data_IF_502615979752
#
_entry.id   IF_502615979752
#
_cell.length_a   1.000
_cell.length_b   1.000
_cell.length_c   1.000
_cell.angle_alpha   90.00
_cell.angle_beta   90.00
_cell.angle_gamma   90.00
#
_symmetry.space_group_name_H-M   'P 1'
#
loop_
_entity.id
_entity.type
_entity.pdbx_description
1 polymer ?
#
# COMPACT_ATOMS: atom_id res chain seq x y z
N UNK A 1 -17.49 -27.70 7.01
CA UNK A 1 -16.43 -27.72 6.54
C UNK A 1 -15.93 -25.96 6.96
N UNK A 2 -14.36 -25.73 7.38
CA UNK A 2 -14.70 -24.16 7.76
C UNK A 2 -13.21 -23.86 7.13
N UNK A 3 -13.31 -22.76 6.33
CA UNK A 3 -12.18 -22.36 5.37
C UNK A 3 -11.47 -21.39 5.97
N UNK A 4 -10.51 -21.31 6.35
CA UNK A 4 -9.22 -20.55 6.73
C UNK A 4 -8.54 -19.62 5.90
N UNK A 5 -9.16 -18.87 5.46
CA UNK A 5 -8.24 -17.65 4.75
C UNK A 5 -6.77 -17.75 5.59
N UNK A 6 -5.67 -17.12 4.70
CA UNK A 6 -4.50 -16.98 5.29
C UNK A 6 -3.56 -15.93 4.52
N UNK A 7 -3.13 -15.33 5.11
CA UNK A 7 -2.56 -14.15 4.35
C UNK A 7 -0.94 -13.89 5.36
N UNK A 8 0.11 -13.93 3.89
CA UNK A 8 1.72 -13.85 4.55
C UNK A 8 1.76 -12.71 4.47
N UNK A 9 2.50 -12.62 4.79
CA UNK A 9 3.22 -10.66 4.90
C UNK A 9 5.04 -10.77 5.31
N UNK A 10 5.80 -10.93 5.07
CA UNK A 10 7.07 -11.08 4.99
C UNK A 10 7.95 -9.19 4.97
N UNK A 11 8.59 -8.84 5.24
CA UNK A 11 9.81 -7.67 5.13
C UNK A 11 11.06 -8.19 6.03
N UNK A 12 12.20 -7.48 5.11
CA UNK A 12 13.63 -7.00 6.34
C UNK A 12 13.32 -5.71 7.58
N UNK A 13 13.52 -6.52 8.57
CA UNK A 13 13.18 -5.09 9.46
C UNK A 13 15.04 -4.77 10.19
N UNK A 14 15.39 -3.66 9.98
CA UNK A 14 16.08 -3.14 10.97
C UNK A 14 16.32 -2.76 12.52
N UNK A 15 16.91 -3.93 13.43
CA UNK A 15 16.75 -3.49 14.71
C UNK A 15 17.36 -2.06 15.24
N UNK A 16 18.63 -2.09 14.77
CA UNK A 16 19.48 -0.79 14.73
C UNK A 16 19.66 -0.17 14.24
N UNK A 17 19.30 1.43 14.13
CA UNK A 17 20.01 2.07 13.09
C UNK A 17 21.27 2.93 13.00
N UNK A 18 22.47 2.70 14.03
CA UNK A 18 23.38 3.72 13.86
C UNK A 18 24.51 2.64 14.20
N UNK A 19 24.38 1.32 15.28
CA UNK A 19 25.60 0.37 14.79
C UNK A 19 25.40 -1.04 15.13
N UNK A 20 25.90 -2.17 14.23
CA UNK A 20 25.32 -3.26 14.83
C UNK A 20 24.60 -4.16 13.44
N UNK A 21 24.57 -3.14 12.09
CA UNK A 21 23.70 -4.03 10.92
C UNK A 21 22.99 -4.81 11.35
N UNK A 22 21.85 -5.18 12.95
CA UNK A 22 21.61 -6.45 12.75
C UNK A 22 19.35 -5.79 12.29
N UNK A 23 19.41 -7.06 11.53
CA UNK A 23 18.38 -6.75 10.74
C UNK A 23 17.97 -8.31 10.95
N UNK A 24 16.36 -8.99 11.16
CA UNK A 24 15.26 -9.95 11.10
C UNK A 24 14.51 -10.01 9.77
N UNK A 25 14.25 -10.83 9.26
CA UNK A 25 13.34 -11.38 8.19
C UNK A 25 12.23 -11.48 8.73
N UNK A 26 11.41 -10.92 9.37
CA UNK A 26 10.21 -11.47 9.70
C UNK A 26 8.93 -12.19 8.92
N UNK A 27 8.20 -13.10 9.16
CA UNK A 27 7.45 -13.89 8.49
C UNK A 27 6.03 -14.14 9.05
N UNK A 28 5.08 -12.83 9.21
CA UNK A 28 3.66 -13.08 9.58
C UNK A 28 2.58 -13.99 9.09
N UNK A 29 2.16 -14.86 9.70
CA UNK A 29 0.68 -15.48 9.00
C UNK A 29 -0.95 -14.96 9.46
N UNK A 30 -1.39 -14.49 8.62
CA UNK A 30 -2.66 -14.18 9.58
C UNK A 30 -3.71 -14.44 8.89
N UNK A 31 -4.88 -14.49 9.74
CA UNK A 31 -6.28 -14.91 9.21
C UNK A 31 -6.80 -13.61 8.16
N UNK A 32 -7.07 -14.10 7.15
CA UNK A 32 -8.10 -12.60 6.33
C UNK A 32 -9.50 -12.85 6.28
N UNK A 33 -9.47 -11.91 6.55
CA UNK A 33 -11.14 -11.24 6.25
C UNK A 33 -11.80 -11.46 5.18
N UNK A 34 -12.02 -12.41 4.63
CA UNK A 34 -12.65 -12.72 3.34
C UNK A 34 -13.95 -13.67 2.97
N UNK A 35 -15.12 -13.13 2.69
CA UNK A 35 -15.88 -13.69 2.14
C UNK A 35 -15.82 -15.76 1.80
N UNK A 36 -16.36 -16.29 2.29
CA UNK A 36 -16.22 -17.36 2.27
C UNK A 36 -16.04 -17.81 0.23
N UNK A 37 -17.27 -17.30 -0.28
CA UNK A 37 -17.16 -17.62 -1.66
C UNK A 37 -16.07 -17.34 -2.48
N UNK A 38 -14.94 -16.47 -2.01
CA UNK A 38 -13.97 -15.78 -2.83
C UNK A 38 -12.75 -17.20 -2.56
N UNK A 39 -12.94 -17.75 -2.03
CA UNK A 39 -11.46 -18.76 -2.04
C UNK A 39 -11.11 -19.58 -3.04
N UNK A 40 -10.05 -19.50 -3.09
CA UNK A 40 -9.71 -20.64 -4.77
C UNK A 40 -8.86 -21.57 -3.88
N UNK A 41 -9.37 -23.10 -3.69
CA UNK A 41 -8.68 -24.25 -4.11
C UNK A 41 -8.26 -24.94 -2.75
N UNK A 42 -8.07 -25.97 -2.28
CA UNK A 42 -8.40 -26.23 -0.87
C UNK A 42 -6.61 -26.78 -0.84
N UNK A 43 -6.28 -26.95 0.36
CA UNK A 43 -5.66 -27.91 0.93
C UNK A 43 -6.40 -28.99 1.53
N UNK A 44 -5.54 -30.24 2.16
CA UNK A 44 -5.90 -31.06 2.79
C UNK A 44 -6.73 -30.40 3.86
N UNK A 45 -8.03 -31.37 4.56
CA UNK A 45 -8.47 -30.85 5.08
C UNK A 45 -8.07 -31.71 6.59
N UNK A 46 -7.98 -30.46 7.46
CA UNK A 46 -7.48 -31.31 9.17
C UNK A 46 -8.31 -31.34 10.37
N UNK A 47 -8.77 -31.95 10.89
CA UNK A 47 -9.50 -31.93 12.22
C UNK A 47 -8.77 -31.09 13.41
N UNK A 48 -9.96 -30.04 13.23
CA UNK A 48 -9.46 -29.00 14.18
C UNK A 48 -10.02 -29.08 15.65
N UNK A 49 -10.00 -28.84 16.56
CA UNK A 49 -10.87 -28.65 17.79
C UNK A 49 -11.17 -26.92 18.18
N UNK A 50 -12.08 -26.41 18.03
CA UNK A 50 -12.52 -24.95 18.26
C UNK A 50 -12.30 -24.88 19.81
N UNK A 51 -12.86 -23.38 19.78
CA UNK A 51 -12.68 -22.89 21.49
C UNK A 51 -14.36 -23.45 22.08
N UNK A 52 -15.14 -24.15 21.38
CA UNK A 52 -16.40 -24.89 22.03
C UNK A 52 -15.97 -25.89 22.05
N UNK A 53 -15.02 -26.69 22.28
CA UNK A 53 -14.51 -28.19 22.09
C UNK A 53 -14.95 -29.09 20.97
N UNK A 54 -15.56 -28.59 20.06
CA UNK A 54 -15.78 -28.52 18.82
C UNK A 54 -15.06 -29.22 17.72
N UNK A 55 -15.21 -30.59 17.20
CA UNK A 55 -14.31 -30.87 16.39
C UNK A 55 -14.60 -30.23 14.61
N UNK A 56 -14.01 -29.48 13.92
CA UNK A 56 -14.18 -28.91 12.95
C UNK A 56 -13.14 -29.48 11.94
N UNK A 57 -13.68 -29.82 11.24
CA UNK A 57 -13.17 -29.79 9.51
C UNK A 57 -12.75 -28.84 8.25
N UNK A 58 -11.39 -28.67 9.22
CA UNK A 58 -10.60 -27.18 8.73
C UNK A 58 -9.69 -27.15 7.17
N UNK A 59 -9.70 -26.32 6.46
CA UNK A 59 -8.85 -26.13 5.36
C UNK A 59 -8.41 -24.42 5.02
N UNK A 60 -7.08 -24.66 5.38
CA UNK A 60 -6.23 -23.71 5.17
C UNK A 60 -5.65 -22.79 3.92
N UNK A 61 -6.32 -22.33 3.30
CA UNK A 61 -5.65 -21.64 2.03
C UNK A 61 -5.29 -20.62 2.04
N UNK A 62 -3.74 -20.31 1.25
CA UNK A 62 -3.02 -19.23 1.08
C UNK A 62 -3.41 -17.78 0.39
N UNK A 63 -4.28 -16.76 0.98
CA UNK A 63 -5.30 -15.93 -0.23
C UNK A 63 -3.95 -14.94 -0.39
N UNK A 64 -3.34 -14.41 0.26
CA UNK A 64 -2.16 -13.39 -0.17
C UNK A 64 -0.79 -13.40 0.78
N UNK A 65 0.15 -12.86 -0.40
CA UNK A 65 1.48 -12.91 0.07
C UNK A 65 2.06 -11.34 0.45
N UNK A 66 1.75 -10.59 0.85
CA UNK A 66 2.52 -9.04 1.30
C UNK A 66 4.24 -9.15 1.29
N UNK A 67 4.42 -8.83 0.39
CA UNK A 67 5.84 -8.58 0.43
C UNK A 67 6.20 -7.25 -0.35
N UNK A 68 7.57 -6.58 0.09
CA UNK A 68 8.27 -5.21 -0.98
C UNK A 68 8.85 -5.73 -2.04
N UNK A 69 8.73 -4.77 -3.18
CA UNK A 69 9.74 -5.45 -4.60
C UNK A 69 10.48 -6.00 -4.68
N UNK A 70 11.33 -5.92 -3.71
CA UNK A 70 12.45 -6.62 -3.44
C UNK A 70 12.67 -8.19 -3.14
N UNK A 71 11.40 -8.23 -2.15
CA UNK A 71 11.41 -9.72 -2.04
C UNK A 71 10.21 -10.36 -2.46
N UNK A 72 9.63 -9.59 -3.30
CA UNK A 72 8.55 -10.21 -4.31
C UNK A 72 9.29 -11.01 -5.51
N UNK A 73 10.59 -10.47 -5.87
CA UNK A 73 11.43 -11.20 -7.05
C UNK A 73 11.40 -12.34 -6.10
N UNK A 74 12.63 -12.47 -5.08
CA UNK A 74 12.71 -13.53 -4.56
C UNK A 74 11.98 -14.73 -4.12
N UNK A 75 10.65 -14.22 -3.59
CA UNK A 75 9.63 -15.39 -3.17
C UNK A 75 9.19 -15.74 -4.85
N UNK A 76 9.15 -14.78 -6.07
CA UNK A 76 8.62 -15.58 -7.01
C UNK A 76 9.48 -16.10 -8.00
N UNK A 77 11.10 -15.85 -7.40
CA UNK A 77 12.16 -16.24 -8.27
C UNK A 77 12.65 -15.67 -9.76
N UNK A 78 12.15 -14.50 -9.68
CA UNK A 78 12.22 -13.85 -11.06
C UNK A 78 12.99 -12.75 -10.50
N UNK A 79 14.52 -12.45 -11.73
CA UNK A 79 15.42 -11.54 -11.77
C UNK A 79 14.89 -10.08 -11.44
N UNK A 80 15.70 -9.33 -10.77
CA UNK A 80 14.96 -7.44 -10.44
C UNK A 80 15.10 -6.88 -11.86
N UNK A 81 14.12 -5.76 -11.34
CA UNK A 81 13.69 -4.67 -13.25
C UNK A 81 13.14 -5.63 -13.88
N UNK A 82 12.21 -6.49 -13.59
CA UNK A 82 11.46 -7.41 -14.00
C UNK A 82 10.14 -7.08 -13.10
N UNK A 83 8.69 -7.45 -13.75
CA UNK A 83 7.88 -7.45 -13.42
C UNK A 83 7.15 -8.97 -12.88
N UNK A 84 6.97 -8.92 -11.27
CA UNK A 84 7.04 -10.22 -10.50
C UNK A 84 5.87 -10.83 -10.61
N UNK A 85 4.45 -10.34 -11.20
CA UNK A 85 3.44 -10.55 -11.68
C UNK A 85 3.10 -11.01 -13.18
N UNK A 86 4.01 -10.74 -13.81
CA UNK A 86 3.65 -10.73 -15.51
C UNK A 86 5.21 -10.91 -16.34
N UNK A 87 4.93 -11.36 -17.66
CA UNK A 87 6.24 -11.38 -18.49
C UNK A 87 6.74 -10.31 -19.09
N UNK A 88 6.46 -8.78 -18.37
CA UNK A 88 6.96 -7.55 -18.72
C UNK A 88 8.35 -8.29 -18.13
N UNK A 89 9.58 -7.92 -19.35
CA UNK A 89 10.87 -7.38 -18.39
C UNK A 89 11.48 -5.98 -19.00
N UNK A 90 12.31 -5.66 -18.64
CA UNK A 90 13.07 -4.27 -18.36
C UNK A 90 12.46 -3.18 -19.83
N UNK A 91 12.46 -3.16 -20.59
CA UNK A 91 11.97 -3.05 -21.78
C UNK A 91 10.79 -2.99 -22.12
N UNK A 92 9.94 -3.40 -21.02
CA UNK A 92 8.39 -3.31 -21.12
C UNK A 92 7.71 -2.72 -20.44
N UNK A 93 8.55 -2.16 -18.93
CA UNK A 93 8.03 -1.55 -18.20
C UNK A 93 7.43 -0.62 -18.59
N UNK A 94 7.72 0.78 -19.26
CA UNK A 94 7.04 1.86 -20.02
C UNK A 94 6.01 1.52 -20.86
N UNK A 95 5.81 0.50 -21.10
CA UNK A 95 5.07 0.39 -21.75
C UNK A 95 3.39 0.45 -21.37
N UNK A 96 2.54 0.72 -22.24
CA UNK A 96 1.11 1.10 -21.91
C UNK A 96 0.02 -0.26 -21.80
N UNK A 97 0.79 -1.37 -22.65
CA UNK A 97 -0.29 -2.66 -22.48
C UNK A 97 0.60 -3.43 -21.34
N UNK A 98 -0.07 -3.90 -20.95
CA UNK A 98 0.51 -5.21 -19.52
C UNK A 98 0.66 -6.52 -20.70
N UNK A 99 1.78 -7.47 -20.48
CA UNK A 99 2.03 -8.50 -20.61
C UNK A 99 1.52 -9.62 -19.89
N UNK A 100 1.25 -10.94 -20.75
CA UNK A 100 0.30 -11.85 -19.92
C UNK A 100 0.88 -11.87 -18.21
N UNK A 101 0.27 -12.90 -17.25
CA UNK A 101 0.40 -13.05 -16.60
C UNK A 101 1.60 -14.41 -16.17
N UNK A 102 2.67 -14.16 -15.58
CA UNK A 102 3.34 -15.33 -14.79
C UNK A 102 2.41 -16.38 -14.67
N UNK A 103 2.82 -17.82 -14.30
CA UNK A 103 2.49 -18.96 -13.54
C UNK A 103 2.74 -19.66 -12.92
N UNK A 104 2.80 -19.77 -11.30
CA UNK A 104 4.18 -20.58 -10.58
C UNK A 104 4.60 -21.45 -11.36
N UNK A 105 3.68 -22.37 -12.43
CA UNK A 105 4.12 -23.81 -12.90
C UNK A 105 5.30 -23.32 -14.27
N UNK A 106 4.81 -21.74 -14.81
CA UNK A 106 5.56 -21.49 -15.73
C UNK A 106 7.49 -21.43 -15.12
N UNK A 107 7.23 -20.71 -14.00
CA UNK A 107 8.69 -20.09 -13.16
C UNK A 107 9.01 -21.68 -12.66
N UNK A 108 8.72 -22.94 -12.16
CA UNK A 108 8.88 -23.81 -11.82
C UNK A 108 9.26 -24.67 -13.41
N UNK A 109 8.98 -24.85 -13.84
CA UNK A 109 9.45 -25.49 -15.30
C UNK A 109 10.55 -25.07 -15.62
N UNK A 110 11.08 -23.76 -15.48
CA UNK A 110 12.29 -23.34 -15.92
C UNK A 110 13.18 -23.54 -15.10
N UNK A 111 13.03 -23.74 -13.99
CA UNK A 111 13.99 -23.80 -12.93
C UNK A 111 14.22 -25.01 -12.76
N UNK A 112 13.26 -26.38 -13.09
CA UNK A 112 13.08 -27.60 -13.32
C UNK A 112 14.26 -28.00 -14.55
N UNK A 113 14.44 -27.19 -15.98
CA UNK A 113 15.16 -27.30 -17.32
C UNK A 113 16.17 -27.14 -16.71
N UNK A 114 16.32 -25.83 -15.88
CA UNK A 114 18.08 -25.19 -15.74
C UNK A 114 18.35 -26.73 -14.58
N UNK A 115 17.95 -26.80 -13.87
CA UNK A 115 18.48 -28.37 -13.04
C UNK A 115 18.68 -29.35 -13.78
N UNK A 116 17.71 -29.93 -14.66
CA UNK A 116 17.62 -31.30 -16.05
C UNK A 116 19.03 -30.85 -16.46
N UNK A 117 18.99 -29.77 -17.39
CA UNK A 117 20.27 -29.58 -17.83
C UNK A 117 21.48 -29.91 -16.97
N UNK A 118 21.87 -29.48 -16.18
CA UNK A 118 23.07 -28.98 -15.65
C UNK A 118 22.78 -29.80 -13.81
N UNK A 119 23.05 -30.69 -13.97
CA UNK A 119 22.23 -31.77 -12.84
C UNK A 119 23.43 -31.49 -11.34
N UNK A 120 24.82 -31.20 -11.53
CA UNK A 120 25.87 -31.44 -10.94
C UNK A 120 26.28 -29.35 -10.78
N UNK A 121 25.38 -28.73 -11.59
CA UNK A 121 25.48 -27.22 -11.06
C UNK A 121 25.82 -27.20 -9.25
N UNK A 122 26.66 -26.76 -9.17
CA UNK A 122 26.69 -25.44 -7.95
C UNK A 122 25.74 -24.27 -8.06
N UNK A 123 25.62 -23.63 -7.06
CA UNK A 123 24.47 -22.78 -6.64
C UNK A 123 25.43 -21.11 -7.84
N UNK A 124 26.21 -21.25 -7.88
CA UNK A 124 26.61 -20.07 -8.62
C UNK A 124 26.79 -20.32 -10.29
N UNK A 125 26.72 -21.25 -10.55
CA UNK A 125 26.40 -21.77 -11.71
C UNK A 125 25.01 -21.84 -12.05
N UNK A 126 24.11 -22.22 -11.27
CA UNK A 126 23.11 -22.10 -11.29
C UNK A 126 22.46 -20.95 -11.55
N UNK A 127 22.59 -19.94 -10.52
CA UNK A 127 22.17 -18.46 -10.60
C UNK A 127 22.81 -18.00 -12.04
N UNK A 128 23.84 -18.41 -12.54
CA UNK A 128 24.55 -17.76 -14.20
C UNK A 128 23.63 -18.20 -15.01
N UNK A 129 23.09 -19.50 -15.15
CA UNK A 129 21.86 -20.14 -16.07
C UNK A 129 20.49 -19.51 -15.68
N UNK A 130 20.54 -19.56 -14.64
CA UNK A 130 18.90 -18.41 -13.89
C UNK A 130 18.58 -16.96 -14.69
N UNK A 131 19.86 -16.27 -14.44
CA UNK A 131 19.91 -15.31 -15.26
C UNK A 131 19.71 -14.76 -16.58
N UNK A 132 20.78 -15.73 -17.65
CA UNK A 132 20.07 -15.88 -18.67
C UNK A 132 18.73 -16.16 -19.16
N UNK A 133 18.09 -16.19 -18.94
CA UNK A 133 16.83 -16.85 -18.71
C UNK A 133 15.54 -15.50 -17.89
N UNK A 134 16.06 -14.57 -16.90
CA UNK A 134 15.26 -13.91 -16.57
C UNK A 134 14.76 -14.09 -15.02
N UNK A 135 15.10 -15.34 -14.45
CA UNK A 135 15.27 -16.11 -13.30
C UNK A 135 16.28 -15.43 -11.91
N UNK A 136 15.98 -15.69 -10.85
CA UNK A 136 16.89 -15.04 -9.77
C UNK A 136 17.52 -16.32 -9.45
N UNK A 137 18.45 -16.83 -8.55
CA UNK A 137 19.15 -17.24 -8.37
C UNK A 137 18.98 -18.14 -6.94
N UNK A 138 17.15 -18.75 -7.46
CA UNK A 138 16.30 -19.45 -6.23
C UNK A 138 16.72 -20.90 -6.55
N UNK A 139 17.14 -21.94 -6.20
CA UNK A 139 17.36 -23.32 -6.71
C UNK A 139 15.86 -24.11 -5.88
N UNK A 140 15.60 -23.36 -4.70
CA UNK A 140 14.28 -24.70 -4.15
C UNK A 140 13.44 -23.07 -3.58
N UNK A 141 11.84 -23.56 -4.27
CA UNK A 141 10.96 -22.58 -4.25
C UNK A 141 10.33 -22.99 -2.93
N UNK A 142 10.33 -22.08 -2.06
CA UNK A 142 8.96 -22.20 -0.60
C UNK A 142 7.98 -22.67 -1.31
N UNK A 143 6.98 -22.42 -1.92
CA UNK A 143 5.68 -22.43 -2.36
C UNK A 143 5.75 -23.67 -3.31
N UNK A 144 6.51 -24.32 -3.90
CA UNK A 144 6.11 -25.67 -4.67
C UNK A 144 5.69 -26.74 -3.51
N UNK A 145 4.58 -27.07 -4.67
CA UNK A 145 3.42 -28.07 -4.20
C UNK A 145 2.35 -27.52 -3.98
N UNK A 146 2.21 -25.90 -3.72
CA UNK A 146 0.88 -25.49 -2.99
C UNK A 146 -0.30 -25.87 -4.30
N UNK A 147 -1.10 -25.44 -3.97
CA UNK A 147 -2.11 -26.08 -5.01
C UNK A 147 -2.84 -24.38 -5.49
N UNK A 148 -1.67 -23.42 -5.41
CA UNK A 148 -2.45 -22.09 -5.49
C UNK A 148 -1.41 -21.66 -6.48
N UNK A 149 -1.54 -20.60 -7.25
CA UNK A 149 -0.64 -20.60 -8.12
C UNK A 149 -0.06 -18.60 -7.49
N UNK A 150 1.27 -18.58 -7.17
CA UNK A 150 2.00 -17.27 -6.48
C UNK A 150 1.89 -16.42 -7.19
N UNK A 151 1.62 -16.34 -8.59
CA UNK A 151 1.91 -15.03 -9.11
C UNK A 151 0.46 -14.27 -9.17
N UNK A 152 -0.36 -15.33 -8.69
CA UNK A 152 -2.13 -14.37 -8.53
C UNK A 152 -2.08 -13.75 -7.11
N UNK A 153 -1.35 -13.85 -6.34
CA UNK A 153 -1.63 -13.59 -4.32
C UNK A 153 -0.55 -13.18 -4.50
N UNK A 154 0.89 -12.74 -5.02
CA UNK A 154 1.71 -11.84 -4.91
C UNK A 154 0.98 -10.34 -4.76
N UNK A 155 1.24 -9.61 -3.57
CA UNK A 155 0.61 -8.40 -3.27
C UNK A 155 1.23 -7.36 -3.49
N UNK A 156 0.69 -6.61 -5.02
CA UNK A 156 1.32 -5.12 -4.91
C UNK A 156 0.98 -3.85 -3.95
N UNK A 157 1.74 -3.68 -3.22
CA UNK A 157 1.74 -2.82 -1.84
C UNK A 157 1.81 -1.25 -1.83
N UNK A 158 0.20 -0.98 -0.99
CA UNK A 158 0.04 0.88 -1.20
C UNK A 158 1.27 1.51 -0.40
N UNK A 159 2.66 1.36 0.50
CA UNK A 159 3.26 1.71 1.24
C UNK A 159 4.81 1.93 0.41
N UNK A 160 5.46 0.84 0.16
CA UNK A 160 6.65 0.58 -1.00
C UNK A 160 6.46 0.42 -2.44
N UNK A 161 5.46 0.56 -3.10
CA UNK A 161 4.56 0.79 -4.49
C UNK A 161 3.92 2.11 -4.54
N UNK A 162 3.08 2.21 -3.87
CA UNK A 162 2.25 3.47 -4.38
C UNK A 162 2.57 5.12 -4.12
N UNK A 163 3.42 5.27 -2.45
CA UNK A 163 3.33 6.02 -1.93
C UNK A 163 5.02 6.46 -1.96
N UNK A 164 5.60 5.33 -2.51
CA UNK A 164 7.16 5.00 -3.05
C UNK A 164 7.33 5.31 -4.06
N UNK A 165 6.74 5.25 -5.35
CA UNK A 165 6.74 5.45 -6.72
C UNK A 165 6.51 7.16 -6.37
N UNK A 166 5.23 7.77 -5.81
CA UNK A 166 5.25 8.86 -5.72
C UNK A 166 6.14 10.18 -5.02
N UNK A 167 7.01 9.23 -4.33
CA UNK A 167 8.21 9.81 -3.30
C UNK A 167 9.72 10.11 -4.54
N UNK A 168 9.45 8.53 -4.91
CA UNK A 168 10.98 8.33 -5.79
C UNK A 168 11.22 9.21 -6.90
N UNK A 169 9.67 9.72 -7.29
CA UNK A 169 9.85 9.82 -8.96
C UNK A 169 8.92 10.75 -9.10
N UNK A 170 7.52 11.18 -8.52
CA UNK A 170 6.51 12.14 -9.13
C UNK A 170 7.05 13.69 -8.20
N UNK A 171 7.79 13.45 -7.11
CA UNK A 171 8.32 14.62 -6.59
C UNK A 171 9.70 14.75 -7.27
N UNK A 172 10.60 14.11 -7.37
CA UNK A 172 11.77 14.14 -8.57
C UNK A 172 11.29 14.93 -9.55
N UNK A 173 10.61 14.33 -9.93
CA UNK A 173 9.97 15.42 -11.95
C UNK A 173 9.14 16.32 -11.41
N UNK A 174 8.55 16.86 -10.67
CA UNK A 174 7.77 17.85 -10.23
C UNK A 174 8.91 18.88 -9.77
N UNK A 175 9.87 19.00 -9.10
CA UNK A 175 11.30 18.95 -8.34
C UNK A 175 11.13 20.28 -9.40
N UNK A 176 11.89 19.24 -10.70
CA UNK A 176 12.72 19.26 -12.32
C UNK A 176 12.21 20.08 -13.10
N UNK A 177 10.50 20.03 -13.11
CA UNK A 177 9.66 21.06 -14.25
C UNK A 177 9.57 22.08 -13.50
N UNK A 178 9.81 22.39 -11.88
CA UNK A 178 9.33 23.50 -11.31
C UNK A 178 10.42 24.48 -11.30
N UNK A 179 12.04 23.75 -11.58
CA UNK A 179 12.81 24.10 -11.17
C UNK A 179 13.53 24.83 -10.08
N UNK A 180 14.59 25.50 -9.56
CA UNK A 180 14.90 26.49 -8.33
C UNK A 180 13.83 26.91 -7.76
N UNK A 181 13.75 27.18 -6.20
CA UNK A 181 12.97 27.79 -5.50
C UNK A 181 12.78 29.23 -6.07
N UNK A 182 11.90 29.78 -6.18
CA UNK A 182 11.17 31.11 -5.92
C UNK A 182 10.72 31.04 -4.70
N UNK A 183 9.71 32.22 -4.17
CA UNK A 183 9.33 32.47 -3.00
C UNK A 183 8.03 31.50 -2.36
N UNK A 184 7.27 30.63 -3.63
CA UNK A 184 6.10 29.90 -3.44
C UNK A 184 6.71 28.39 -2.97
N UNK A 185 7.64 28.11 -3.55
CA UNK A 185 8.63 27.04 -3.61
C UNK A 185 9.32 26.77 -2.33
N UNK A 186 9.82 27.71 -1.59
CA UNK A 186 10.73 28.03 -0.23
C UNK A 186 9.60 26.82 0.90
N UNK A 187 8.42 27.22 0.79
CA UNK A 187 7.06 26.53 1.41
C UNK A 187 7.50 24.96 0.90
N UNK A 188 7.71 24.93 -0.55
CA UNK A 188 8.00 23.24 -0.86
C UNK A 188 8.93 22.28 -0.49
N UNK A 189 10.01 22.99 -0.25
CA UNK A 189 11.33 22.90 0.22
C UNK A 189 11.11 22.29 1.43
N UNK A 190 10.22 23.53 2.26
CA UNK A 190 10.22 23.13 3.67
C UNK A 190 9.66 21.42 3.99
N UNK A 191 8.42 21.88 3.55
CA UNK A 191 7.56 20.41 3.01
C UNK A 191 8.39 19.19 3.08
N UNK A 192 9.55 19.06 1.60
CA UNK A 192 10.27 18.63 1.57
C UNK A 192 11.56 17.91 2.58
N UNK A 193 11.66 19.10 3.73
CA UNK A 193 13.34 18.67 4.68
C UNK A 193 12.64 18.14 5.44
N UNK A 194 11.15 18.16 6.29
CA UNK A 194 10.46 17.84 7.46
C UNK A 194 10.15 16.26 7.44
N UNK A 195 10.45 15.82 6.53
CA UNK A 195 10.21 14.03 6.27
C UNK A 195 10.06 12.83 7.71
N UNK A 196 8.92 12.70 7.51
CA UNK A 196 8.37 11.67 8.29
C UNK A 196 7.04 10.18 7.42
N UNK A 197 6.91 9.62 7.72
CA UNK A 197 5.67 8.58 6.60
C UNK A 197 4.15 9.64 6.88
N UNK A 198 4.22 10.11 8.13
CA UNK A 198 3.04 11.17 8.28
C UNK A 198 3.03 12.44 7.03
N UNK A 199 4.07 12.67 6.95
CA UNK A 199 4.58 14.11 5.90
C UNK A 199 4.00 13.54 4.41
N UNK A 200 4.76 12.35 4.11
CA UNK A 200 4.10 12.10 2.59
C UNK A 200 2.71 12.14 2.17
N UNK A 201 1.91 11.09 2.84
CA UNK A 201 0.41 11.53 2.66
C UNK A 201 -0.03 12.67 2.92
N UNK A 202 0.47 13.61 3.59
CA UNK A 202 0.18 15.29 3.55
C UNK A 202 0.76 16.07 2.21
N UNK A 203 1.70 15.93 1.65
CA UNK A 203 2.28 15.84 0.57
C UNK A 203 1.63 15.66 -0.59
N UNK A 204 1.17 14.37 -0.66
CA UNK A 204 0.23 13.75 -2.06
C UNK A 204 -0.89 14.75 -2.21
N UNK A 205 -1.46 15.08 -0.99
CA UNK A 205 -2.87 15.95 -0.90
C UNK A 205 -2.32 16.86 -1.23
N UNK A 206 -1.59 17.91 -1.12
CA UNK A 206 -1.00 19.29 -1.22
C UNK A 206 -0.38 19.54 -2.57
N UNK A 207 0.13 18.66 -2.97
CA UNK A 207 1.46 18.79 -4.17
C UNK A 207 0.48 19.63 -5.33
N UNK A 208 -0.67 18.81 -6.02
CA UNK A 208 -0.96 19.77 -7.14
C UNK A 208 -1.32 21.16 -6.92
N UNK A 209 -2.40 21.48 -5.86
CA UNK A 209 -2.71 23.52 -5.80
C UNK A 209 -1.05 24.05 -5.69
N UNK A 210 0.04 23.39 -4.74
CA UNK A 210 1.06 24.18 -4.82
C UNK A 210 1.51 24.37 -6.18
N UNK A 211 1.60 23.38 -6.88
CA UNK A 211 2.22 23.55 -8.06
C UNK A 211 2.03 24.39 -9.37
N UNK A 212 0.07 23.94 -8.94
CA UNK A 212 -0.12 24.38 -10.01
C UNK A 212 -0.06 25.95 -10.64
N UNK A 213 0.57 26.85 -9.52
CA UNK A 213 0.77 28.31 -9.90
C UNK A 213 2.21 28.59 -10.26
N UNK A 214 3.05 27.80 -10.63
CA UNK A 214 4.31 27.93 -10.35
C UNK A 214 5.11 27.81 -11.96
N UNK A 215 5.39 28.93 -11.78
CA UNK A 215 6.60 29.38 -13.14
C UNK A 215 7.25 28.34 -13.96
N UNK A 216 7.07 27.75 -14.70
CA UNK A 216 7.98 26.41 -15.13
C UNK A 216 7.14 25.71 -15.33
N UNK A 217 5.54 26.01 -14.58
CA UNK A 217 5.12 23.89 -14.86
C UNK A 217 4.23 24.11 -16.14
N UNK A 218 4.20 22.62 -16.69
CA UNK A 218 3.76 22.35 -17.91
C UNK A 218 2.10 21.36 -17.82
N UNK A 219 1.32 22.33 -18.91
CA UNK A 219 0.35 21.20 -18.32
C UNK A 219 0.22 19.83 -18.45
N UNK A 220 0.84 19.41 -19.19
CA UNK A 220 1.01 17.71 -19.54
C UNK A 220 1.55 17.11 -18.29
N UNK A 221 2.58 17.99 -17.33
CA UNK A 221 3.26 17.44 -16.56
C UNK A 221 2.22 17.20 -14.90
N UNK A 222 1.36 18.81 -15.39
CA UNK A 222 0.43 18.45 -14.27
C UNK A 222 -0.44 17.39 -14.77
N UNK A 223 -1.33 16.74 -15.84
CA UNK A 223 -2.64 16.11 -16.18
C UNK A 223 -1.68 14.65 -15.49
N UNK A 224 -0.29 14.70 -16.06
CA UNK A 224 0.51 12.93 -15.95
C UNK A 224 0.44 12.72 -14.09
N UNK A 225 1.20 14.28 -13.42
CA UNK A 225 1.03 13.90 -11.95
C UNK A 225 -0.49 13.82 -10.88
N UNK A 226 -1.09 14.17 -11.86
CA UNK A 226 -2.81 14.60 -11.25
C UNK A 226 -3.65 13.14 -11.68
N UNK A 227 -3.44 12.29 -12.58
CA UNK A 227 -3.46 10.72 -12.93
C UNK A 227 -2.84 9.76 -12.40
N UNK A 228 -1.84 9.90 -11.78
CA UNK A 228 -1.03 9.10 -10.80
C UNK A 228 -1.27 9.02 -9.33
N UNK A 229 -1.80 10.53 -8.89
CA UNK A 229 -2.47 10.63 -7.78
C UNK A 229 -3.67 10.24 -7.63
N UNK A 230 -4.81 10.78 -8.82
CA UNK A 230 -5.78 10.06 -9.00
C UNK A 230 -5.66 8.33 -8.67
N UNK A 231 -5.25 7.87 -9.15
CA UNK A 231 -5.05 6.17 -9.47
C UNK A 231 -4.73 5.84 -7.67
N UNK A 232 -3.60 6.70 -6.86
CA UNK A 232 -3.13 6.52 -5.73
C UNK A 232 -4.56 6.52 -4.50
N UNK A 233 -5.26 7.31 -4.72
CA UNK A 233 -6.10 7.52 -4.30
C UNK A 233 -7.61 6.61 -4.74
N UNK A 234 -7.93 6.30 -5.71
CA UNK A 234 -8.98 5.62 -6.09
C UNK A 234 -7.93 3.69 -5.69
N UNK A 235 -6.83 4.01 -5.77
CA UNK A 235 -6.89 2.13 -5.26
C UNK A 235 -6.90 1.68 -4.10
N UNK A 236 -6.67 2.98 -2.84
CA UNK A 236 -6.86 2.87 -1.74
C UNK A 236 -8.35 3.13 -1.32
N UNK A 237 -9.35 2.74 -1.80
CA UNK A 237 -10.70 2.68 -1.55
C UNK A 237 -10.86 2.09 -0.46
N UNK A 238 -11.48 1.46 0.71
CA UNK A 238 -12.00 0.45 1.68
C UNK A 238 -12.98 -0.68 0.97
N UNK A 239 -13.74 0.08 -0.38
CA UNK A 239 -14.49 -0.63 -1.14
C UNK A 239 -14.01 -0.59 -2.40
N UNK A 240 -14.44 -0.96 -3.30
CA UNK A 240 -14.33 -1.26 -4.70
C UNK A 240 -15.65 -1.71 -5.34
N UNK A 241 -16.36 -0.95 -6.28
CA UNK A 241 -16.91 -1.88 -7.47
C UNK A 241 -16.65 -1.62 -8.62
N UNK A 242 -17.44 -2.28 -9.67
CA UNK A 242 -16.81 -2.48 -10.42
C UNK A 242 -16.84 -0.52 -11.41
N UNK A 243 -17.74 0.31 -10.95
CA UNK A 243 -17.25 1.75 -11.42
C UNK A 243 -16.05 2.01 -11.06
N UNK A 244 -15.71 2.13 -9.89
CA UNK A 244 -14.32 2.60 -9.55
C UNK A 244 -13.23 1.04 -10.41
N UNK A 245 -13.59 0.30 -9.89
CA UNK A 245 -12.43 -0.61 -11.06
C UNK A 245 -12.16 -0.08 -12.44
N UNK A 246 -13.32 0.75 -13.03
CA UNK A 246 -13.12 0.90 -14.41
C UNK A 246 -12.66 2.22 -14.14
N UNK A 247 -12.91 3.16 -13.53
CA UNK A 247 -12.55 4.40 -13.19
C UNK A 247 -10.21 4.43 -13.41
N UNK A 248 -10.05 3.45 -11.64
CA UNK A 248 -9.23 2.89 -11.87
C UNK A 248 -8.39 2.42 -13.16
N UNK A 249 -8.81 1.56 -14.51
CA UNK A 249 -8.54 1.39 -15.58
C UNK A 249 -8.11 2.69 -16.06
N UNK A 250 -9.66 3.87 -16.37
CA UNK A 250 -9.58 4.96 -17.39
C UNK A 250 -8.50 5.91 -16.75
N UNK A 251 -7.86 6.22 -15.47
CA UNK A 251 -7.22 6.86 -15.00
C UNK A 251 -5.71 6.33 -15.56
N UNK A 252 -5.19 5.00 -15.29
CA UNK A 252 -4.31 4.38 -15.75
C UNK A 252 -3.79 4.80 -17.17
N UNK A 253 -4.97 4.52 -17.79
CA UNK A 253 -4.82 4.46 -19.54
C UNK A 253 -4.77 6.24 -20.05
N UNK A 254 -5.10 7.05 -19.35
CA UNK A 254 -5.08 8.57 -19.51
C UNK A 254 -3.57 8.86 -19.00
N UNK A 255 -3.03 8.53 -18.19
CA UNK A 255 -1.86 8.35 -17.04
C UNK A 255 -0.83 8.10 -18.44
N UNK A 256 -0.86 6.97 -18.86
CA UNK A 256 0.13 6.23 -20.22
C UNK A 256 -0.18 7.76 -21.63
N UNK A 257 -1.48 7.61 -21.73
CA UNK A 257 -1.57 9.01 -23.08
C UNK A 257 -0.73 10.26 -22.27
N UNK A 258 -0.16 10.36 -21.18
CA UNK A 258 0.21 11.99 -21.16
C UNK A 258 1.59 11.35 -20.37
N UNK A 259 2.20 10.61 -20.32
CA UNK A 259 3.24 10.99 -18.91
C UNK A 259 4.58 11.04 -19.56
N UNK A 260 4.58 10.66 -21.07
CA UNK A 260 5.73 11.20 -22.00
C UNK A 260 6.29 12.69 -21.78
N UNK A 261 5.09 13.24 -21.14
CA UNK A 261 5.28 14.70 -20.41
C UNK A 261 6.66 14.98 -19.91
N UNK A 262 6.84 14.11 -18.81
CA UNK A 262 8.11 13.59 -18.00
C UNK A 262 9.40 13.71 -18.83
N UNK A 263 9.64 13.31 -20.01
CA UNK A 263 10.46 13.05 -20.96
C UNK A 263 10.33 14.51 -21.63
N UNK A 264 9.93 14.36 -22.34
CA UNK A 264 9.72 15.79 -23.62
C UNK A 264 10.44 16.97 -22.40
N UNK A 265 9.98 17.07 -21.44
CA UNK A 265 10.05 18.50 -20.87
C UNK A 265 11.64 18.11 -19.73
N UNK A 266 11.86 17.16 -20.14
CA UNK A 266 13.71 16.90 -19.46
C UNK A 266 13.29 16.49 -17.89
N UNK A 267 12.52 16.73 -17.16
CA UNK A 267 12.20 16.35 -15.87
C UNK A 267 12.50 15.07 -15.35
N UNK A 268 12.33 13.82 -16.35
CA UNK A 268 13.09 12.25 -16.31
C UNK A 268 14.73 12.31 -16.05
N UNK A 269 15.46 12.33 -14.91
CA UNK A 269 16.67 12.84 -14.85
C UNK A 269 17.06 11.11 -13.76
N UNK A 270 18.27 10.40 -14.61
CA UNK A 270 19.02 9.81 -13.54
C UNK A 270 20.19 10.79 -12.75
N UNK A 271 21.39 10.17 -12.45
CA UNK A 271 22.35 10.72 -11.26
C UNK A 271 23.24 12.01 -11.96
N UNK A 272 23.33 11.61 -13.12
CA UNK A 272 24.06 12.39 -14.43
C UNK A 272 23.37 12.34 -15.73
N UNK A 273 22.33 12.45 -15.94
CA UNK A 273 22.06 12.60 -16.96
C UNK A 273 20.45 12.25 -17.38
N UNK A 274 19.67 13.11 -18.55
CA UNK A 274 18.34 13.26 -18.65
C UNK A 274 17.83 11.48 -19.04
N UNK A 275 16.91 11.30 -18.50
CA UNK A 275 16.47 9.51 -19.01
C UNK A 275 15.51 9.36 -20.20
N UNK A 276 15.33 8.90 -21.24
CA UNK A 276 14.42 9.46 -22.14
C UNK A 276 13.12 7.67 -22.38
N UNK A 277 13.16 7.01 -21.17
CA UNK A 277 12.06 6.21 -20.68
C UNK A 277 11.57 5.94 -19.53
N UNK A 278 10.53 5.58 -19.23
CA UNK A 278 10.15 5.49 -17.71
C UNK A 278 9.96 3.91 -17.22
N UNK A 279 10.72 3.03 -17.76
CA UNK A 279 10.96 1.73 -17.34
C UNK A 279 11.46 1.35 -16.26
N UNK A 280 10.25 2.36 -14.96
CA UNK A 280 10.56 1.57 -13.66
C UNK A 280 9.59 0.98 -13.39
N UNK A 281 9.95 -0.35 -12.59
CA UNK A 281 9.32 -1.20 -12.10
C UNK A 281 8.11 -0.59 -11.18
N UNK A 282 8.02 0.40 -10.08
CA UNK A 282 6.78 0.60 -9.28
C UNK A 282 5.77 1.08 -10.58
N UNK A 283 6.28 1.78 -11.37
CA UNK A 283 5.55 2.33 -12.41
C UNK A 283 4.52 1.24 -13.06
N UNK A 284 5.06 0.50 -13.77
CA UNK A 284 4.72 -0.74 -14.72
C UNK A 284 4.00 -1.27 -13.47
N UNK A 285 3.96 -1.76 -12.28
CA UNK A 285 2.95 -2.04 -11.01
C UNK A 285 2.01 -1.66 -10.81
N UNK A 286 1.49 -0.54 -11.28
CA UNK A 286 -0.08 0.25 -11.99
C UNK A 286 -0.74 -1.18 -12.37
N UNK A 287 -0.32 -1.19 -13.45
CA UNK A 287 -1.48 -2.66 -13.85
C UNK A 287 -1.36 -3.71 -12.97
N UNK A 288 -0.74 -4.21 -12.32
CA UNK A 288 -0.74 -5.20 -11.34
C UNK A 288 -2.21 -5.09 -10.18
N UNK A 289 -1.84 -3.52 -9.97
CA UNK A 289 -3.47 -3.26 -8.91
C UNK A 289 -4.31 -3.73 -9.63
N UNK A 290 -4.90 -3.50 -11.14
CA UNK A 290 -5.99 -3.99 -11.97
C UNK A 290 -6.18 -5.09 -12.05
N UNK A 291 -5.35 -6.17 -11.57
CA UNK A 291 -5.64 -7.48 -11.35
C UNK A 291 -5.46 -8.11 -9.70
N UNK A 292 -5.01 -7.34 -9.19
CA UNK A 292 -4.54 -7.61 -7.71
C UNK A 292 -5.97 -7.42 -7.23
N UNK A 293 -6.94 -6.18 -7.43
CA UNK A 293 -7.78 -5.98 -6.90
C UNK A 293 -9.06 -7.04 -6.75
N UNK A 294 -9.46 -7.43 -7.87
CA UNK A 294 -10.43 -8.12 -7.96
C UNK A 294 -10.43 -9.51 -8.00
N UNK A 295 -8.67 -9.88 -7.70
CA UNK A 295 -8.40 -11.05 -7.00
C UNK A 295 -8.35 -10.89 -5.70
N UNK A 296 -8.23 -10.23 -4.91
CA UNK A 296 -7.73 -10.33 -3.45
C UNK A 296 -8.63 -9.65 -2.48
N UNK A 297 -9.35 -8.39 -3.45
CA UNK A 297 -10.11 -7.53 -2.94
C UNK A 297 -9.52 -6.06 -2.47
N UNK A 298 -10.02 -4.96 -1.66
CA UNK A 298 -9.24 -3.92 -1.56
C UNK A 298 -8.33 -4.08 -0.47
N UNK A 299 -7.47 -2.89 -1.11
CA UNK A 299 -5.86 -2.79 -0.60
C UNK A 299 -5.56 -2.43 0.85
N UNK A 300 -6.45 -2.08 1.65
CA UNK A 300 -6.45 -2.19 3.12
C UNK A 300 -6.55 -3.53 3.53
N UNK A 301 -6.45 -4.65 3.10
CA UNK A 301 -6.67 -6.21 3.16
C UNK A 301 -5.51 -6.18 3.59
N UNK A 302 -4.34 -6.06 2.43
CA UNK A 302 -2.97 -6.57 1.93
C UNK A 302 -1.77 -4.92 2.14
N UNK A 303 -1.90 -4.25 3.22
CA UNK A 303 -0.81 -3.32 2.89
C UNK A 303 0.38 -3.61 3.93
N UNK A 304 0.97 -3.14 3.15
CA UNK A 304 2.41 -3.68 4.20
C UNK A 304 2.68 -2.86 6.02
N UNK A 305 1.81 -1.83 5.65
CA UNK A 305 1.65 -0.55 7.28
C UNK A 305 1.49 -1.67 7.97
N UNK A 306 0.42 -2.42 7.97
CA UNK A 306 0.40 -3.56 8.75
C UNK A 306 2.00 -4.86 9.36
N UNK A 307 2.61 -4.80 8.23
CA UNK A 307 3.83 -5.35 8.50
C UNK A 307 4.82 -4.62 9.39
N UNK A 308 4.78 -3.00 8.98
CA UNK A 308 5.72 -2.07 9.50
C UNK A 308 5.61 -1.62 11.30
N UNK A 309 3.86 -2.00 11.59
CA UNK A 309 3.09 -1.96 12.44
C UNK A 309 3.82 -3.22 13.59
N UNK A 310 3.55 -4.35 13.01
CA UNK A 310 4.30 -5.98 13.85
C UNK A 310 5.80 -5.88 13.61
N UNK A 311 6.88 -5.31 12.96
CA UNK A 311 7.81 -4.81 13.02
C UNK A 311 8.37 -4.34 14.32
N UNK A 312 7.30 -3.16 14.68
CA UNK A 312 7.66 -2.50 15.65
C UNK A 312 7.46 -3.28 17.04
N UNK A 313 6.22 -3.99 16.83
CA UNK A 313 5.94 -4.62 18.11
C UNK A 313 6.61 -5.64 18.58
N UNK A 314 6.69 -6.40 17.35
CA UNK A 314 7.17 -8.18 17.56
C UNK A 314 8.40 -7.78 17.12
N UNK A 315 9.50 -7.36 16.79
CA UNK A 315 10.74 -7.13 16.83
C UNK A 315 11.70 -6.04 17.16
N UNK A 316 11.69 -5.14 17.25
CA UNK A 316 12.15 -4.10 17.55
C UNK A 316 11.83 -3.20 18.82
N UNK A 317 10.55 -3.58 19.45
CA UNK A 317 10.37 -3.68 20.99
C UNK A 317 10.74 -5.07 21.64
N UNK A 318 10.04 -6.28 21.14
CA UNK A 318 11.19 -7.51 21.80
C UNK A 318 12.82 -7.34 21.67
N UNK A 319 13.38 -6.69 20.71
CA UNK A 319 15.00 -6.88 20.68
C UNK A 319 15.58 -5.30 21.80
N UNK A 320 14.78 -4.52 21.76
CA UNK A 320 14.84 -3.32 22.87
C UNK A 320 14.77 -4.16 24.36
N UNK A 321 14.00 -5.00 24.51
CA UNK A 321 13.83 -5.24 26.03
C UNK A 321 14.69 -6.39 26.43
N UNK A 322 15.85 -7.42 25.53
CA UNK A 322 16.36 -7.88 26.13
C UNK A 322 18.24 -7.43 25.79
N UNK A 323 19.01 -8.41 26.07
CA UNK A 323 20.63 -8.57 25.94
C UNK A 323 21.10 -8.41 24.73
N UNK A 324 20.29 -8.49 23.73
CA UNK A 324 21.15 -8.37 22.28
C UNK A 324 21.75 -9.41 21.50
N UNK A 325 22.29 -10.27 22.83
CA UNK A 325 23.26 -11.72 21.74
C UNK A 325 21.96 -12.18 21.45
N UNK A 326 22.64 -13.26 19.86
CA UNK A 326 21.98 -13.97 19.98
C UNK A 326 20.33 -13.90 19.73
N UNK A 327 19.88 -12.70 18.94
CA UNK A 327 18.64 -11.61 19.26
C UNK A 327 17.71 -12.48 18.78
N UNK A 328 17.75 -13.65 17.64
CA UNK A 328 16.59 -14.15 17.21
C UNK A 328 15.82 -14.76 18.06
N UNK A 329 16.45 -16.42 18.63
CA UNK A 329 16.09 -16.84 19.55
C UNK A 329 15.26 -15.96 20.68
N UNK A 330 15.88 -15.06 21.09
CA UNK A 330 15.29 -14.07 22.62
C UNK A 330 14.28 -13.71 21.92
N UNK A 331 14.17 -13.04 20.57
CA UNK A 331 12.65 -12.20 19.85
C UNK A 331 11.58 -13.71 20.03
N UNK A 332 11.64 -14.91 20.02
CA UNK A 332 11.01 -15.75 19.94
C UNK A 332 10.34 -15.94 21.35
N UNK A 333 11.41 -16.09 22.07
CA UNK A 333 11.56 -16.22 23.59
C UNK A 333 10.13 -15.39 24.32
N UNK A 334 10.89 -13.95 23.92
CA UNK A 334 9.84 -12.65 24.45
C UNK A 334 8.07 -12.58 23.85
N UNK A 335 8.11 -13.50 22.72
CA UNK A 335 6.99 -13.39 21.86
C UNK A 335 5.64 -14.37 22.53
N UNK A 336 6.67 -15.64 22.77
CA UNK A 336 6.03 -16.84 23.35
C UNK A 336 5.55 -16.37 24.92
N UNK A 337 6.35 -15.59 25.69
CA UNK A 337 6.36 -15.08 26.97
C UNK A 337 5.09 -14.39 27.09
N UNK A 338 4.90 -13.39 26.04
CA UNK A 338 3.99 -12.17 25.92
C UNK A 338 2.11 -12.73 25.78
N UNK A 339 2.57 -13.98 24.28
CA UNK A 339 0.94 -14.28 24.24
C UNK A 339 0.85 -15.79 25.64
N UNK A 340 1.74 -16.40 25.94
CA UNK A 340 1.30 -16.63 27.27
C UNK A 340 0.62 -16.18 28.50
N UNK A 341 1.25 -14.73 28.35
CA UNK A 341 0.48 -14.16 29.82
C UNK A 341 -0.56 -13.71 28.95
N UNK A 342 -0.88 -12.76 27.90
CA UNK A 342 -1.72 -12.77 27.33
C UNK A 342 -3.49 -13.32 27.64
N UNK A 343 -2.93 -14.88 27.12
CA UNK A 343 -3.75 -16.25 26.62
C UNK A 343 -4.19 -16.37 28.47
N UNK A 344 -3.28 -16.32 29.44
CA UNK A 344 -3.36 -16.52 30.66
C UNK A 344 -4.40 -14.98 31.20
N UNK A 345 -4.17 -14.04 31.13
CA UNK A 345 -4.78 -13.03 31.17
C UNK A 345 -6.38 -13.09 30.76
N UNK A 346 -6.49 -13.27 29.25
CA UNK A 346 -7.87 -14.05 28.85
C UNK A 346 -8.59 -15.36 29.44
N UNK A 347 -8.13 -16.11 30.01
CA UNK A 347 -8.63 -17.20 31.27
C UNK A 347 -8.96 -16.67 32.43
N UNK A 348 -8.09 -15.80 32.92
CA UNK A 348 -8.57 -14.95 33.89
C UNK A 348 -10.10 -14.26 33.86
N UNK A 349 -9.92 -13.54 32.75
CA UNK A 349 -11.26 -12.93 33.00
C UNK A 349 -12.59 -13.15 32.66
N UNK A 350 -12.12 -14.89 31.57
CA UNK A 350 -13.25 -15.59 31.29
C UNK A 350 -13.86 -15.84 32.64
N UNK A 351 -12.91 -16.81 33.47
CA UNK A 351 -13.18 -17.20 34.90
C UNK A 351 -13.99 -16.41 35.44
N UNK A 352 -13.40 -15.05 35.59
CA UNK A 352 -14.38 -13.90 36.80
C UNK A 352 -15.16 -13.47 36.15
N UNK A 353 -15.86 -13.37 34.77
CA UNK A 353 -16.92 -13.57 34.12
C UNK A 353 -17.97 -14.31 34.59
N UNK A 354 -17.09 -15.56 34.45
CA UNK A 354 -17.58 -16.50 34.74
C UNK A 354 -18.66 -16.55 36.64
N UNK A 355 -17.96 -16.01 37.47
CA UNK A 355 -18.26 -15.62 38.75
C UNK A 355 -19.34 -14.67 39.12
N UNK A 356 -19.35 -13.78 37.56
CA UNK A 356 -20.30 -12.34 38.19
C UNK A 356 -21.86 -12.87 37.73
N UNK A 357 -22.12 -14.07 36.35
CA UNK A 357 -23.02 -14.49 35.76
C UNK A 357 -24.12 -14.71 37.19
N UNK A 358 -23.57 -14.86 38.22
CA UNK A 358 -24.61 -15.46 39.18
C UNK A 358 -25.12 -14.01 40.58
N UNK A 359 -24.74 -12.89 40.10
CA UNK A 359 -25.18 -11.58 40.78
C UNK A 359 -25.10 -10.75 39.75
N UNK A 360 -26.31 -10.29 38.78
CA UNK A 360 -26.63 -9.23 38.48
C UNK A 360 -27.71 -9.35 37.27
N UNK A 361 -28.98 -8.96 37.19
CA UNK A 361 -29.80 -8.54 36.10
C UNK A 361 -28.97 -7.39 34.96
N UNK A 362 -28.43 -7.65 33.66
CA UNK A 362 -28.41 -7.65 32.79
C UNK A 362 -29.06 -5.94 31.96
N UNK A 363 -28.77 -4.77 32.95
CA UNK A 363 -29.42 -3.09 31.92
C UNK A 363 -28.44 -3.26 30.59
N UNK A 364 -29.12 -3.14 29.66
CA UNK A 364 -28.64 -3.10 28.10
C UNK A 364 -28.33 -1.75 27.88
N UNK A 365 -26.72 -2.13 28.26
CA UNK A 365 -26.29 -0.49 27.21
C UNK A 365 -25.34 -0.79 26.41
N UNK A 366 -26.04 -0.48 25.34
CA UNK A 366 -25.78 -0.93 23.61
C UNK A 366 -24.75 0.57 23.33
N UNK A 367 -23.51 1.10 24.08
CA UNK A 367 -22.85 2.03 24.25
C UNK A 367 -21.66 0.68 23.47
N UNK A 368 -20.48 1.12 22.12
CA UNK A 368 -19.66 0.31 21.67
C UNK A 368 -18.69 0.97 23.15
N UNK A 369 -17.11 0.32 23.09
CA UNK A 369 -16.46 0.99 24.09
C UNK A 369 -15.73 1.61 23.49
N UNK A 370 -15.28 2.95 23.88
CA UNK A 370 -14.69 3.76 22.63
C UNK A 370 -12.74 3.00 22.84
N UNK A 371 -12.26 2.89 21.83
CA UNK A 371 -11.46 2.75 22.02
C UNK A 371 -10.16 4.16 20.72
N UNK A 372 -10.28 4.79 22.23
CA UNK A 372 -9.32 6.18 21.62
C UNK A 372 -8.25 6.66 22.82
N UNK A 373 -7.17 6.10 22.66
CA UNK A 373 -6.21 7.08 23.34
C UNK A 373 -5.81 7.80 22.14
N UNK A 374 -6.46 9.21 21.51
CA UNK A 374 -5.79 9.80 20.35
C UNK A 374 -6.81 10.90 20.62
N UNK A 375 -7.56 11.51 21.49
CA UNK A 375 -8.49 12.16 21.36
C UNK A 375 -7.47 14.03 21.78
N UNK A 376 -6.06 14.01 21.74
CA UNK A 376 -5.27 15.16 22.15
C UNK A 376 -4.69 16.07 21.17
N UNK A 377 -4.86 15.25 19.80
CA UNK A 377 -3.49 16.21 18.69
C UNK A 377 -4.82 16.87 17.83
N UNK A 378 -6.07 16.89 17.70
CA UNK A 378 -6.50 17.42 16.27
C UNK A 378 -7.15 18.74 16.85
N UNK A 379 -6.01 19.51 17.88
CA UNK A 379 -6.46 20.94 17.89
C UNK A 379 -5.58 22.17 17.43
N UNK A 380 -4.68 21.73 16.62
CA UNK A 380 -3.53 22.99 16.29
C UNK A 380 -3.07 22.83 14.74
N UNK A 381 -3.86 22.37 14.06
CA UNK A 381 -4.08 22.03 12.26
C UNK A 381 -4.51 23.45 12.04
N UNK A 382 -4.31 24.87 12.38
CA UNK A 382 -4.58 25.70 11.57
C UNK A 382 -4.17 26.09 10.21
N UNK A 383 -5.57 26.03 9.30
CA UNK A 383 -5.24 26.30 8.03
C UNK A 383 -5.00 27.68 7.64
N UNK A 384 -3.25 27.64 7.24
CA UNK A 384 -3.05 29.24 7.12
C UNK A 384 -3.22 29.68 5.95
N UNK A 385 -4.20 30.54 5.43
CA UNK A 385 -4.33 31.32 3.91
C UNK A 385 -3.43 32.22 3.55
N UNK A 386 -2.98 32.57 2.06
CA UNK A 386 -2.22 33.48 2.00
C UNK A 386 -2.94 34.78 1.63
N UNK A 387 -1.94 35.79 2.68
CA UNK A 387 -2.61 37.37 2.95
C UNK A 387 -2.83 37.79 1.91
N UNK A 388 -2.37 37.44 0.44
CA UNK A 388 -2.14 38.16 -0.81
C UNK A 388 -2.46 37.14 -2.11
N UNK A 389 -3.43 36.68 -2.13
CA UNK A 389 -3.73 35.60 -3.41
C UNK A 389 -3.56 36.41 -4.78
N UNK A 390 -2.78 35.46 -5.91
CA UNK A 390 -2.31 35.66 -6.84
C UNK A 390 -3.25 36.39 -7.62
N UNK A 391 -4.56 36.12 -7.28
CA UNK A 391 -6.06 36.51 -8.04
C UNK A 391 -6.95 36.69 -6.99
N UNK A 392 -7.58 37.75 -6.65
CA UNK A 392 -8.26 38.37 -5.98
C UNK A 392 -9.96 37.69 -6.03
N UNK A 393 -10.18 37.38 -7.64
CA UNK A 393 -11.49 36.93 -7.24
C UNK A 393 -11.31 35.84 -8.86
N UNK A 394 -11.97 34.86 -7.92
CA UNK A 394 -11.78 33.60 -9.16
C UNK A 394 -12.65 32.47 -8.64
N UNK A 395 -14.06 32.46 -9.95
CA UNK A 395 -15.29 31.57 -9.79
C UNK A 395 -15.00 30.06 -9.22
N UNK A 396 -15.35 29.57 -8.45
CA UNK A 396 -15.35 28.10 -8.73
C UNK A 396 -15.03 27.25 -9.98
N UNK A 397 -16.37 27.26 -10.59
CA UNK A 397 -16.74 27.15 -12.15
C UNK A 397 -15.38 27.27 -13.22
N UNK A 398 -14.49 28.25 -13.01
CA UNK A 398 -13.45 28.64 -13.69
C UNK A 398 -12.04 28.41 -13.00
N UNK A 399 -11.93 27.87 -11.75
CA UNK A 399 -11.29 26.67 -11.29
C UNK A 399 -11.61 25.49 -11.89
N UNK A 400 -12.92 24.70 -11.92
CA UNK A 400 -13.37 23.66 -12.62
C UNK A 400 -12.82 23.44 -13.88
N UNK A 401 -13.02 24.17 -14.59
CA UNK A 401 -12.89 24.70 -15.83
C UNK A 401 -11.32 24.43 -16.49
N UNK A 402 -10.44 25.67 -15.95
CA UNK A 402 -9.26 25.71 -15.95
C UNK A 402 -8.38 24.47 -15.56
N UNK A 403 -8.79 23.85 -14.44
CA UNK A 403 -7.99 22.80 -14.27
C UNK A 403 -8.69 21.49 -13.93
N UNK A 404 -9.66 21.13 -15.16
CA UNK A 404 -10.38 19.90 -15.40
C UNK A 404 -10.94 19.05 -14.34
N UNK A 405 -11.48 19.96 -13.23
CA UNK A 405 -12.18 19.77 -12.21
C UNK A 405 -13.78 19.67 -11.77
N UNK A 406 -14.06 18.75 -12.99
CA UNK A 406 -15.45 19.19 -12.62
C UNK A 406 -16.23 19.36 -11.40
N UNK A 407 -16.01 18.61 -10.51
CA UNK A 407 -16.24 18.21 -8.97
C UNK A 407 -15.72 18.96 -8.04
N UNK A 408 -14.77 19.77 -8.62
CA UNK A 408 -14.40 21.37 -8.05
C UNK A 408 -15.70 21.96 -6.36
N UNK A 409 -16.60 22.43 -7.36
CA UNK A 409 -17.81 22.99 -6.40
C UNK A 409 -18.14 22.41 -5.45
N UNK A 410 -18.57 21.08 -6.04
CA UNK A 410 -19.01 20.00 -4.51
C UNK A 410 -18.17 19.63 -4.18
N UNK A 411 -17.09 19.34 -4.54
CA UNK A 411 -16.12 18.85 -3.23
C UNK A 411 -15.55 19.95 -2.37
N UNK A 412 -15.78 21.34 -2.57
CA UNK A 412 -15.45 22.61 -1.73
C UNK A 412 -16.49 22.99 -0.99
N UNK A 413 -17.94 22.70 -1.38
CA UNK A 413 -19.10 22.56 -0.82
C UNK A 413 -19.08 21.41 0.62
N UNK A 414 -18.59 20.11 0.08
CA UNK A 414 -19.12 19.01 0.94
C UNK A 414 -17.98 19.77 2.16
N UNK A 415 -16.66 19.82 1.84
CA UNK A 415 -15.56 20.00 2.42
C UNK A 415 -15.89 21.54 3.25
N UNK A 416 -16.41 22.66 3.13
CA UNK A 416 -16.94 23.37 3.86
C UNK A 416 -18.34 23.02 4.87
N UNK A 417 -19.29 21.94 4.51
CA UNK A 417 -19.96 21.59 5.35
C UNK A 417 -19.45 20.85 6.17
N UNK A 418 -18.58 19.90 6.02
CA UNK A 418 -17.67 18.68 7.23
C UNK A 418 -16.86 19.54 7.99
N UNK A 419 -16.03 20.75 7.93
CA UNK A 419 -14.84 21.45 8.85
C UNK A 419 -16.19 22.98 9.37
N UNK A 420 -17.25 23.02 8.68
CA UNK A 420 -18.11 23.98 10.01
C UNK A 420 -18.91 23.51 11.30
N UNK A 421 -17.29 24.23 12.23
CA UNK A 421 -17.53 23.81 13.19
C UNK A 421 -18.71 24.28 14.33
N UNK A 422 -20.20 24.42 13.83
CA UNK A 422 -21.60 24.93 14.52
C UNK A 422 -21.22 26.39 14.24
N UNK A 423 -20.33 27.24 13.30
CA UNK A 423 -20.77 28.69 13.87
C UNK A 423 -21.49 29.58 13.06
N UNK A 424 -22.38 28.81 12.35
CA UNK A 424 -23.53 29.00 11.96
C UNK A 424 -24.84 27.95 12.21
N UNK A 425 -26.01 29.11 12.43
CA UNK A 425 -27.42 28.43 12.88
C UNK A 425 -27.54 27.19 11.32
N UNK A 426 -27.55 25.67 11.92
CA UNK A 426 -27.82 24.62 11.23
C UNK A 426 -29.67 25.11 10.41
N UNK A 427 -29.14 25.28 9.08
CA UNK A 427 -30.47 25.19 8.15
C UNK A 427 -30.94 23.65 7.92
N UNK A 428 -32.45 23.66 9.00
CA UNK A 428 -33.19 22.80 8.73
C UNK A 428 -33.61 22.19 6.80
N UNK A 429 -32.77 21.03 6.19
CA UNK A 429 -32.89 20.74 4.93
C UNK A 429 -34.47 20.52 5.02
N UNK A 430 -35.44 21.53 4.81
CA UNK A 430 -36.65 21.03 4.32
C UNK A 430 -36.49 21.21 2.16
N UNK A 431 -36.88 20.30 1.85
CA UNK A 431 -37.00 19.97 0.04
C UNK A 431 -37.32 21.12 -1.03
N UNK A 432 -37.13 21.17 -1.52
CA UNK A 432 -37.36 22.06 -3.20
C UNK A 432 -38.36 23.68 -3.23
N UNK A 433 -37.56 24.28 -4.19
CA UNK A 433 -37.64 25.52 -3.89
C UNK A 433 -36.63 26.75 -4.58
N UNK A 434 -36.66 27.67 -6.02
CA UNK A 434 -35.79 28.03 -6.39
C UNK A 434 -35.74 29.44 -6.15
N UNK A 435 -34.09 29.60 -6.25
CA UNK A 435 -33.73 31.43 -6.03
C UNK A 435 -32.96 31.94 -5.51
N UNK A 436 -31.74 32.74 -5.12
CA UNK A 436 -30.69 32.80 -5.86
C UNK A 436 -29.35 33.24 -4.78
N UNK A 437 -28.52 33.36 -5.29
CA UNK A 437 -27.24 33.87 -4.74
C UNK A 437 -27.06 34.78 -3.99
N UNK A 438 -25.68 34.69 -2.53
CA UNK A 438 -25.43 35.96 -2.19
C UNK A 438 -24.18 35.28 -1.08
N UNK A 439 -22.93 36.05 -1.70
CA UNK A 439 -21.71 35.90 -0.94
C UNK A 439 -20.95 35.04 -0.94
#
# INVERSE_FOLDING_TARGET
MTILGVILCSDETHLTNFSGDKSVHAVYMMLGNIRSSTCRKVSEARMVIDADGNTRRCVAILLAWIADLKEQYDIVALAPNSCPSCLATYDDLGSADPLPHHTAKSILDNIHKIRAMYPHADTWQFACQAKNIGLASVENICWEGLPIDICRIICVDNLHGLHKMFKDHLILWLSNTVGKPNSITDSWHSLIVWWSGKGHRDLERHIIPVIAGADGMIPGVMRSARLLLDFIYIAQFPMQSDSTLQALKAVLSTFHDNKESFIQNGSQTGASSIINHLNIPKLHALHCWLSNIPNLGSTDNYCTEMGETLHILMCKLAYQAMNRKDYEEQIIRYLIHQESLLLFRNYLCWRNQSMDLDNTHPEDSDAPPNPHPDAILLSDAGIRLAKRPHKVICSLNDVALQYDIPDFPASIARFVVENDNGSTRRPRYDYLGDVPAAF
#
